data_IF_388304388176
#
_entry.id   IF_388304388176
#
_cell.length_a   1.000
_cell.length_b   1.000
_cell.length_c   1.000
_cell.angle_alpha   90.00
_cell.angle_beta   90.00
_cell.angle_gamma   90.00
#
_symmetry.space_group_name_H-M   'P 1'
#
loop_
_entity.id
_entity.type
_entity.pdbx_description
1 polymer ?
#
# COMPACT_ATOMS: atom_id res chain seq x y z
N UNK A 1 7.18 -12.98 -1.02
CA UNK A 1 6.66 -12.01 0.19
C UNK A 1 6.62 -11.20 -0.39
N UNK A 2 5.62 -10.11 0.29
CA UNK A 2 4.73 -8.85 0.13
C UNK A 2 5.79 -7.88 0.25
N UNK A 3 5.76 -6.58 -0.31
CA UNK A 3 6.55 -5.18 -0.41
C UNK A 3 5.59 -4.32 0.28
N UNK A 4 6.71 -3.84 0.99
CA UNK A 4 5.64 -2.43 1.82
C UNK A 4 6.31 -0.97 1.69
N UNK A 5 6.01 0.14 1.63
CA UNK A 5 6.34 1.22 1.36
C UNK A 5 5.47 2.41 2.10
N UNK A 6 6.51 3.34 3.13
CA UNK A 6 6.21 4.33 3.33
C UNK A 6 6.71 5.65 3.27
N UNK A 7 6.15 7.22 3.15
CA UNK A 7 6.50 8.22 3.04
C UNK A 7 6.04 9.13 4.18
N UNK A 8 6.90 10.15 4.60
CA UNK A 8 5.90 11.52 5.11
C UNK A 8 6.36 12.50 5.38
N UNK A 9 6.30 13.42 4.77
CA UNK A 9 6.10 15.01 4.98
C UNK A 9 6.13 15.13 3.42
N UNK A 10 7.40 14.33 2.48
CA UNK A 10 6.93 15.41 1.12
C UNK A 10 6.70 14.10 0.22
N UNK A 11 6.54 14.14 -1.27
CA UNK A 11 7.24 13.40 -2.01
C UNK A 11 5.95 12.14 -2.29
N UNK A 12 4.85 12.58 -2.18
CA UNK A 12 3.62 11.65 -2.02
C UNK A 12 3.11 11.60 -3.30
N UNK A 13 3.64 12.07 -4.31
CA UNK A 13 3.16 11.95 -5.99
C UNK A 13 4.28 11.25 -6.56
N UNK A 14 5.22 10.65 -5.76
CA UNK A 14 6.20 9.57 -5.78
C UNK A 14 5.36 7.84 -5.29
N UNK A 15 4.83 8.11 -4.38
CA UNK A 15 4.70 6.96 -4.15
C UNK A 15 4.12 5.94 -5.01
N UNK A 16 2.69 5.78 -6.02
CA UNK A 16 2.51 4.85 -6.56
C UNK A 16 4.05 4.66 -7.88
N UNK A 17 4.94 5.77 -8.14
CA UNK A 17 5.71 4.76 -9.21
C UNK A 17 7.22 4.36 -8.32
N UNK A 18 6.97 4.92 -6.91
CA UNK A 18 7.53 3.66 -6.21
C UNK A 18 7.41 2.28 -5.43
N UNK A 19 6.02 2.67 -5.38
CA UNK A 19 5.65 1.05 -5.02
C UNK A 19 5.65 0.19 -6.16
N UNK A 20 5.67 0.60 -7.82
CA UNK A 20 5.80 -0.19 -8.77
C UNK A 20 7.19 -1.18 -8.36
N UNK A 21 8.10 -0.16 -7.90
CA UNK A 21 9.81 -0.79 -7.91
C UNK A 21 9.32 -2.28 -6.90
N UNK A 22 8.34 -2.43 -6.17
CA UNK A 22 8.22 -3.54 -5.07
C UNK A 22 7.33 -4.60 -5.80
N UNK A 23 7.04 -4.65 -7.44
CA UNK A 23 6.55 -5.84 -7.76
C UNK A 23 7.06 -6.70 -8.22
N UNK A 24 8.38 -7.11 -7.95
CA UNK A 24 9.06 -8.27 -7.72
C UNK A 24 8.20 -8.96 -6.00
N UNK A 25 8.16 -8.05 -5.50
CA UNK A 25 8.33 -8.69 -3.87
C UNK A 25 6.13 -9.14 -3.53
N UNK A 26 5.62 -8.85 -4.79
CA UNK A 26 4.07 -9.01 -4.73
C UNK A 26 3.46 -8.56 -5.88
N UNK A 27 3.96 -9.71 -7.15
CA UNK A 27 3.10 -9.41 -8.16
C UNK A 27 1.99 -9.77 -8.20
N UNK A 28 0.82 -10.27 -7.53
CA UNK A 28 -0.55 -10.74 -7.65
C UNK A 28 -1.63 -9.54 -7.45
N UNK A 29 -0.87 -8.10 -6.53
CA UNK A 29 -2.17 -7.16 -6.41
C UNK A 29 -0.99 -6.07 -5.70
N UNK A 30 -1.52 -5.06 -6.20
CA UNK A 30 -0.74 -3.67 -5.34
C UNK A 30 -1.92 -2.25 -5.18
N UNK A 31 -1.16 -1.42 -3.69
CA UNK A 31 -2.33 -0.93 -3.71
C UNK A 31 -1.80 0.62 -3.21
N UNK A 32 -2.07 1.57 -3.18
CA UNK A 32 -1.59 2.70 -2.05
C UNK A 32 -2.65 3.71 -1.67
N UNK A 33 -2.15 3.97 -0.68
CA UNK A 33 -2.96 5.89 0.09
C UNK A 33 -2.47 6.63 0.34
N UNK A 34 -3.13 7.58 0.23
CA UNK A 34 -2.55 9.14 0.05
C UNK A 34 -3.12 9.81 0.90
N UNK A 35 -2.83 10.48 1.87
CA UNK A 35 -3.30 11.61 2.93
C UNK A 35 -2.83 13.03 2.64
N UNK A 36 -3.13 13.26 2.13
CA UNK A 36 -2.14 15.27 1.89
C UNK A 36 -2.47 15.96 2.72
N UNK A 37 -3.54 15.55 3.92
CA UNK A 37 -3.26 16.56 5.17
C UNK A 37 -2.41 15.94 6.27
N UNK A 38 -2.15 15.08 6.31
CA UNK A 38 -0.44 14.92 7.00
C UNK A 38 0.29 14.42 6.41
N UNK A 39 0.02 14.09 5.01
CA UNK A 39 1.57 14.11 4.50
C UNK A 39 2.07 12.54 4.50
N UNK A 40 0.89 11.58 4.60
CA UNK A 40 1.68 10.48 4.61
C UNK A 40 1.29 9.73 3.25
N UNK A 41 2.24 8.98 2.95
CA UNK A 41 1.77 8.06 1.53
C UNK A 41 2.01 6.45 2.23
N UNK A 42 1.22 5.92 1.98
CA UNK A 42 1.60 3.98 2.27
C UNK A 42 1.12 3.19 0.46
N UNK A 43 2.12 2.23 0.14
CA UNK A 43 2.14 1.40 -0.50
C UNK A 43 2.33 0.16 0.10
N UNK A 44 1.88 -1.10 -1.19
CA UNK A 44 1.86 -2.48 -0.86
C UNK A 44 1.72 -2.95 -1.90
N UNK A 45 2.97 -4.15 -2.07
CA UNK A 45 2.75 -5.38 -3.01
C UNK A 45 2.39 -6.71 -2.59
N UNK A 46 1.41 -7.48 -3.37
CA UNK A 46 0.89 -8.27 -2.61
C UNK A 46 0.95 -9.64 -3.31
N UNK A 47 1.58 -10.84 -2.61
CA UNK A 47 1.84 -12.37 -2.89
C UNK A 47 0.99 -13.02 -2.61
N UNK A 48 0.14 -13.55 -2.95
CA UNK A 48 -1.28 -14.26 -2.56
C UNK A 48 -0.97 -15.58 -2.34
N UNK A 49 -0.75 -15.84 -1.18
CA UNK A 49 -0.25 -17.56 -0.77
C UNK A 49 -1.64 -18.03 -0.13
N UNK A 50 -1.94 -18.10 1.20
CA UNK A 50 -3.23 -17.93 1.68
C UNK A 50 -4.74 -18.18 1.40
N UNK A 51 -4.38 -16.56 1.27
CA UNK A 51 -5.94 -16.14 0.82
C UNK A 51 -5.75 -15.10 -0.60
N UNK A 52 -6.12 -15.76 -1.55
CA UNK A 52 -6.06 -15.46 -2.84
C UNK A 52 -6.99 -14.20 -3.24
N UNK A 53 -8.25 -14.02 -2.61
CA UNK A 53 -9.61 -13.47 -2.54
C UNK A 53 -9.06 -11.47 -2.63
N UNK A 54 -10.07 -10.76 -3.64
CA UNK A 54 -9.25 -9.43 -3.19
C UNK A 54 -9.84 -8.81 -1.20
N UNK A 55 -10.42 -10.05 -0.59
CA UNK A 55 -10.33 -9.73 0.88
C UNK A 55 -8.85 -9.37 1.26
N UNK A 56 -8.08 -9.34 1.08
CA UNK A 56 -7.05 -9.70 1.48
C UNK A 56 -5.67 -8.12 0.99
N UNK A 57 -6.12 -7.48 0.05
CA UNK A 57 -6.11 -6.51 -0.56
C UNK A 57 -5.71 -5.32 0.17
N UNK A 58 -4.21 -4.52 0.02
CA UNK A 58 -3.85 -3.49 0.88
C UNK A 58 -3.65 -2.36 0.31
N UNK A 59 -3.18 -1.43 0.34
CA UNK A 59 -3.80 -1.02 2.25
C UNK A 59 -5.27 -1.04 2.25
N UNK A 60 -5.39 -1.34 3.97
CA UNK A 60 -6.87 -1.82 4.67
C UNK A 60 -6.92 -0.51 5.27
N UNK A 61 -8.13 0.04 5.26
CA UNK A 61 -8.56 0.82 5.87
C UNK A 61 -9.98 0.35 7.06
N UNK A 62 -9.88 1.13 8.27
CA UNK A 62 -11.12 0.68 9.24
C UNK A 62 -12.54 1.51 8.49
N UNK A 63 -13.70 0.94 9.00
CA UNK A 63 -14.79 1.57 8.82
C UNK A 63 -14.89 2.86 8.71
N UNK A 64 -14.61 3.43 10.15
CA UNK A 64 -14.12 4.95 10.15
C UNK A 64 -13.66 5.05 9.52
N UNK A 65 -12.46 4.99 8.85
CA UNK A 65 -10.93 5.65 8.16
C UNK A 65 -9.75 6.00 8.82
N UNK A 66 -10.30 5.95 10.28
CA UNK A 66 -9.23 6.46 11.36
C UNK A 66 -7.53 5.69 11.65
N UNK A 67 -7.90 4.13 11.00
CA UNK A 67 -6.75 3.10 10.56
C UNK A 67 -6.67 2.82 9.81
N UNK A 68 -5.44 2.96 8.69
CA UNK A 68 -4.65 2.22 7.83
C UNK A 68 -3.52 1.12 7.73
N UNK A 69 -3.77 0.17 7.55
CA UNK A 69 -2.15 -0.58 7.72
C UNK A 69 -2.03 -1.02 6.44
N UNK A 70 -0.71 -1.08 6.05
CA UNK A 70 -0.39 -2.30 4.76
C UNK A 70 0.42 -3.31 5.80
#
# INVERSE_FOLDING_TARGET
MCGILGVSGGGLDLVKSANLLLEHRGPDDCGVFVDKLVEIGLGHTRLSILDTSSYGHQPMSSKDGKVVLV
#
